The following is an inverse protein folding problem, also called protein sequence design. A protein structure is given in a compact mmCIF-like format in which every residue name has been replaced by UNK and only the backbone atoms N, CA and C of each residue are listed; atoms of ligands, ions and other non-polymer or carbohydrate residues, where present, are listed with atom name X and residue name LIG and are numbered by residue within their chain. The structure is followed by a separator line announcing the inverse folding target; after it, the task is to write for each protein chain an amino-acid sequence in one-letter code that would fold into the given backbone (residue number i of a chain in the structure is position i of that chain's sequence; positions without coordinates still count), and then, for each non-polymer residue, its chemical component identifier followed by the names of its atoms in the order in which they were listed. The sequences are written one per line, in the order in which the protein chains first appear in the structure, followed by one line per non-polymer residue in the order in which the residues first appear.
data_IF_418685160378
#
_entry.id   IF_418685160378
#
_cell.length_a   1.000
_cell.length_b   1.000
_cell.length_c   1.000
_cell.angle_alpha   90.00
_cell.angle_beta   90.00
_cell.angle_gamma   90.00
#
_symmetry.space_group_name_H-M   'P 1'
#
loop_
_entity.id
_entity.type
_entity.pdbx_description
1 polymer ?
#
# COMPACT_ATOMS: atom_id res chain seq x y z
N UNK A 1 -19.04 6.17 19.38
CA UNK A 1 -18.06 4.62 18.19
C UNK A 1 -17.26 5.57 17.30
N UNK A 2 -15.67 4.96 18.37
CA UNK A 2 -14.67 5.71 17.30
C UNK A 2 -14.79 4.65 15.59
N UNK A 3 -14.96 5.20 14.76
CA UNK A 3 -14.51 5.37 13.41
C UNK A 3 -13.07 4.97 13.14
N UNK A 4 -12.47 3.70 12.71
CA UNK A 4 -10.95 3.25 12.65
C UNK A 4 -10.92 4.35 11.63
N UNK A 5 -9.88 4.62 11.51
CA UNK A 5 -9.19 5.30 10.48
C UNK A 5 -8.89 4.63 8.77
N UNK A 6 -9.50 4.94 8.11
CA UNK A 6 -10.06 4.77 6.94
C UNK A 6 -8.34 5.41 5.88
N UNK A 7 -7.54 4.25 5.77
CA UNK A 7 -6.36 4.62 4.99
C UNK A 7 -6.10 4.68 3.54
N UNK A 8 -6.85 3.88 3.03
CA UNK A 8 -7.36 3.34 1.56
C UNK A 8 -8.79 4.70 1.05
N UNK A 9 -8.54 5.24 -0.03
CA UNK A 9 -9.10 5.74 -1.17
C UNK A 9 -9.18 6.43 -2.13
N UNK A 10 -9.52 6.82 -2.38
CA UNK A 10 -10.04 7.55 -4.12
C UNK A 10 -8.22 7.29 -4.68
N UNK A 11 -7.61 8.30 -4.21
CA UNK A 11 -6.55 8.56 -4.11
C UNK A 11 -5.35 7.20 -4.57
N UNK A 12 -5.09 6.23 -2.84
CA UNK A 12 -4.78 4.80 -3.33
C UNK A 12 -5.06 4.01 -4.48
N UNK A 13 -6.46 4.07 -4.81
CA UNK A 13 -6.84 3.34 -5.85
C UNK A 13 -6.30 3.69 -7.62
N UNK A 14 -6.52 5.31 -7.83
CA UNK A 14 -5.85 5.94 -8.93
C UNK A 14 -4.54 5.26 -9.11
N UNK A 15 -3.49 5.63 -7.81
CA UNK A 15 -1.94 5.27 -7.96
C UNK A 15 -1.89 4.06 -7.87
N UNK A 16 -2.80 2.62 -7.55
CA UNK A 16 -2.89 1.54 -7.62
C UNK A 16 -3.10 0.70 -8.93
N UNK A 17 -4.18 1.50 -9.60
CA UNK A 17 -4.14 1.46 -10.94
C UNK A 17 -3.11 1.93 -12.08
N UNK A 18 -2.72 3.21 -11.82
CA UNK A 18 -1.34 3.53 -12.55
C UNK A 18 -0.08 2.21 -12.32
N UNK A 19 -0.06 1.86 -10.93
CA UNK A 19 1.11 0.72 -11.14
C UNK A 19 0.87 -0.47 -11.48
N UNK A 20 -0.09 -0.70 -11.27
CA UNK A 20 -0.47 -2.43 -12.30
C UNK A 20 -0.49 -2.25 -14.19
N UNK A 21 -1.31 -1.27 -13.95
CA UNK A 21 -0.67 -1.03 -15.90
C UNK A 21 0.69 -1.28 -16.06
N UNK A 22 1.50 0.10 -15.21
CA UNK A 22 3.31 -0.71 -15.85
C UNK A 22 3.75 -1.30 -15.25
N UNK A 23 3.17 -2.42 -14.08
CA UNK A 23 3.76 -3.83 -13.67
C UNK A 23 2.51 -4.72 -13.93
N UNK A 24 2.59 -5.39 -15.21
CA UNK A 24 1.41 -6.06 -15.61
C UNK A 24 1.46 -7.49 -14.96
N UNK A 25 2.65 -7.82 -14.47
CA UNK A 25 2.98 -8.96 -14.13
C UNK A 25 3.66 -9.56 -13.04
N UNK A 26 2.87 -10.54 -11.87
CA UNK A 26 3.05 -10.28 -10.47
C UNK A 26 4.61 -11.06 -10.26
N UNK A 27 5.34 -9.88 -9.91
CA UNK A 27 6.97 -10.36 -9.59
C UNK A 27 7.42 -11.87 -8.75
N UNK A 28 6.02 -11.91 -7.83
CA UNK A 28 6.71 -13.71 -7.18
C UNK A 28 6.07 -14.88 -8.15
N UNK A 29 5.09 -14.62 -8.85
CA UNK A 29 5.07 -15.13 -9.64
C UNK A 29 6.40 -15.10 -10.97
N UNK A 30 7.17 -13.98 -11.71
CA UNK A 30 8.07 -13.82 -12.47
C UNK A 30 9.46 -14.54 -11.95
N UNK A 31 9.40 -14.67 -10.57
CA UNK A 31 10.34 -15.17 -10.12
C UNK A 31 10.90 -16.35 -9.84
N UNK A 32 9.49 -17.43 -10.12
CA UNK A 32 9.33 -18.70 -10.31
C UNK A 32 9.08 -19.01 -11.61
N UNK A 33 9.80 -18.20 -12.38
CA UNK A 33 9.63 -18.15 -13.92
C UNK A 33 7.85 -18.83 -14.75
N UNK A 34 7.11 -18.11 -13.81
CA UNK A 34 5.71 -18.27 -13.86
C UNK A 34 5.27 -16.90 -14.82
N UNK A 35 4.08 -16.87 -16.09
CA UNK A 35 3.70 -15.51 -16.62
C UNK A 35 2.47 -15.38 -15.80
N UNK A 36 2.00 -14.35 -14.85
CA UNK A 36 0.90 -14.30 -14.33
C UNK A 36 0.40 -13.30 -14.10
N UNK A 37 -1.03 -12.52 -14.32
CA UNK A 37 -0.99 -11.03 -14.38
C UNK A 37 -1.54 -10.85 -13.24
N UNK A 38 -0.67 -9.29 -12.67
CA UNK A 38 -0.79 -8.56 -11.58
C UNK A 38 -2.01 -8.00 -10.85
N UNK A 39 -2.70 -8.49 -10.08
CA UNK A 39 -4.64 -8.21 -9.67
C UNK A 39 -4.15 -6.97 -8.48
N UNK A 40 -3.04 -7.31 -7.64
CA UNK A 40 -2.90 -6.46 -6.45
C UNK A 40 -1.54 -6.03 -6.37
N UNK A 41 -1.48 -5.21 -5.10
CA UNK A 41 -0.31 -4.01 -5.18
C UNK A 41 -0.44 -3.95 -3.88
N UNK A 42 0.96 -4.16 -3.17
CA UNK A 42 1.09 -4.20 -1.85
C UNK A 42 2.63 -3.72 -1.63
N UNK A 43 2.95 -2.94 -0.09
CA UNK A 43 3.70 -2.50 0.17
C UNK A 43 4.70 -3.22 0.83
N UNK A 44 6.39 -3.50 0.19
CA UNK A 44 7.23 -4.35 0.69
C UNK A 44 7.56 -3.68 2.03
N UNK A 45 7.90 -2.49 2.39
CA UNK A 45 7.68 -2.36 3.83
C UNK A 45 6.25 -2.22 4.43
N UNK A 46 6.29 -2.65 5.31
CA UNK A 46 5.05 -1.99 6.44
C UNK A 46 4.71 -0.56 6.92
N UNK A 47 3.64 0.37 6.29
CA UNK A 47 4.27 1.41 6.10
C UNK A 47 3.08 1.49 7.83
N UNK A 48 2.38 0.54 8.21
CA UNK A 48 2.07 0.83 9.44
C UNK A 48 1.43 2.50 10.26
N UNK A 49 0.73 2.40 9.27
CA UNK A 49 0.31 3.89 9.41
C UNK A 49 -1.59 3.85 10.06
N UNK A 50 -2.00 2.91 9.93
CA UNK A 50 -3.51 2.67 10.90
C UNK A 50 -3.03 2.94 12.85
N UNK A 51 -1.99 1.86 12.75
CA UNK A 51 -1.29 1.77 14.50
C UNK A 51 -0.72 3.40 14.66
N UNK A 52 -0.02 3.84 13.60
CA UNK A 52 0.52 5.45 13.91
C UNK A 52 -0.37 6.61 13.90
N UNK A 53 -1.88 6.57 13.20
CA UNK A 53 -3.28 7.66 13.44
C UNK A 53 -3.78 7.02 14.68
N UNK A 54 -3.77 5.42 15.09
CA UNK A 54 -4.45 5.59 16.70
C UNK A 54 -3.44 5.87 17.74
N UNK A 55 -2.29 5.71 17.55
CA UNK A 55 -1.41 6.20 18.51
C UNK A 55 -1.42 7.85 18.90
N UNK A 56 -1.66 8.69 17.68
CA UNK A 56 -1.64 9.92 17.78
C UNK A 56 -0.35 10.94 18.12
N UNK A 57 0.50 9.85 17.59
CA UNK A 57 1.82 10.25 17.80
C UNK A 57 2.47 10.71 16.55
N UNK A 58 2.47 12.22 16.58
CA UNK A 58 2.71 12.76 15.06
C UNK A 58 4.01 12.43 14.25
N UNK A 59 5.36 12.22 15.00
CA UNK A 59 6.04 11.73 14.51
C UNK A 59 6.29 10.06 13.84
N UNK A 60 5.42 9.51 14.10
CA UNK A 60 4.84 7.97 13.79
C UNK A 60 4.29 8.17 12.75
N UNK A 61 3.33 9.14 12.55
CA UNK A 61 2.07 9.40 11.77
C UNK A 61 2.88 10.01 10.28
N UNK A 62 4.01 11.17 10.19
CA UNK A 62 4.65 11.21 9.42
C UNK A 62 5.72 9.92 8.85
N UNK A 63 6.39 9.33 9.95
CA UNK A 63 6.93 8.36 8.96
C UNK A 63 6.11 7.07 8.41
N UNK A 64 5.19 6.62 8.96
CA UNK A 64 4.35 5.76 8.28
C UNK A 64 3.75 6.35 7.16
N UNK A 65 3.25 7.95 6.86
CA UNK A 65 2.74 8.15 5.52
C UNK A 65 3.76 8.29 4.19
N UNK A 66 5.56 8.37 4.69
CA UNK A 66 6.60 8.22 3.93
C UNK A 66 6.69 7.16 3.56
N UNK A 67 6.37 6.08 4.14
CA UNK A 67 6.35 4.55 3.27
C UNK A 67 4.89 4.23 2.63
N UNK A 68 4.29 4.88 2.97
CA UNK A 68 2.57 4.50 2.35
C UNK A 68 2.74 4.90 1.17
N UNK A 69 3.65 5.79 0.33
CA UNK A 69 3.40 6.53 -0.90
C UNK A 69 4.79 6.23 -1.29
#
# INVERSE_FOLDING_TARGET
MNKSPRIYGSRWDRERLIFLRTHPLCVMCHEQGRVTAATVVDHIIPHKLKEALNSGNAEAIAKAQKLFW
#
